data_IF_706462217631
#
_entry.id   IF_706462217631
#
_cell.length_a   1.000
_cell.length_b   1.000
_cell.length_c   1.000
_cell.angle_alpha   90.00
_cell.angle_beta   90.00
_cell.angle_gamma   90.00
#
_symmetry.space_group_name_H-M   'P 1'
#
loop_
_entity.id
_entity.type
_entity.pdbx_description
1 polymer ?
#
# COMPACT_ATOMS: atom_id res chain seq x y z
N UNK A 1 13.87 8.15 4.37
CA UNK A 1 12.90 8.36 2.74
C UNK A 1 11.42 7.13 3.30
N UNK A 2 10.66 7.75 3.01
CA UNK A 2 9.31 6.72 3.15
C UNK A 2 9.27 6.11 2.11
N UNK A 3 8.87 4.92 2.04
CA UNK A 3 8.70 3.61 1.04
C UNK A 3 7.38 3.91 0.74
N UNK A 4 7.28 2.90 -0.45
CA UNK A 4 5.49 2.41 -1.03
C UNK A 4 5.31 1.43 0.51
N UNK A 5 5.71 0.50 0.84
CA UNK A 5 5.50 -0.04 1.42
C UNK A 5 5.66 -0.25 3.03
N UNK A 6 5.80 1.19 3.59
CA UNK A 6 6.44 1.87 4.86
C UNK A 6 5.09 2.40 4.83
N UNK A 7 4.73 3.23 4.22
CA UNK A 7 3.27 3.50 3.96
C UNK A 7 1.92 2.94 4.16
N UNK A 8 2.61 1.69 3.28
CA UNK A 8 1.20 0.72 3.66
C UNK A 8 1.22 0.42 4.62
N UNK A 9 2.42 -0.23 5.58
CA UNK A 9 2.20 -0.71 6.45
C UNK A 9 1.84 -0.17 7.56
N UNK A 10 2.56 1.74 7.86
CA UNK A 10 1.64 2.49 8.29
C UNK A 10 0.17 2.58 8.34
N UNK A 11 -0.53 2.70 7.28
CA UNK A 11 -1.49 2.45 7.01
C UNK A 11 -2.60 1.18 7.58
N UNK A 12 -1.43 0.22 7.46
CA UNK A 12 -2.65 -1.46 7.92
C UNK A 12 -2.76 -1.05 9.66
N UNK A 13 -1.98 -0.40 10.30
CA UNK A 13 -1.28 -0.88 11.39
C UNK A 13 -2.59 0.49 12.17
N UNK A 14 -2.50 2.10 11.71
CA UNK A 14 -3.74 2.97 11.87
C UNK A 14 -4.93 2.15 11.45
N UNK A 15 -5.41 1.35 10.44
CA UNK A 15 -6.83 0.49 10.62
C UNK A 15 -6.56 -0.69 11.04
N UNK A 16 -5.44 -0.98 11.78
CA UNK A 16 -5.84 -2.68 12.98
C UNK A 16 -5.90 -3.81 11.86
N UNK A 17 -5.26 -3.71 10.81
CA UNK A 17 -5.34 -4.68 9.98
C UNK A 17 -3.75 -4.56 9.74
N UNK A 18 -3.58 -6.14 8.89
CA UNK A 18 -2.22 -6.52 8.33
C UNK A 18 -2.11 -6.63 6.97
N UNK A 19 -1.10 -6.13 6.56
CA UNK A 19 -0.47 -6.38 4.93
C UNK A 19 -1.10 -7.60 4.34
N UNK A 20 -1.46 -8.54 4.96
CA UNK A 20 -2.24 -9.99 4.56
C UNK A 20 -3.11 -9.62 4.34
N UNK A 21 -4.13 -9.11 4.93
CA UNK A 21 -5.47 -9.00 5.12
C UNK A 21 -5.73 -8.01 3.89
N UNK A 22 -5.14 -7.03 4.17
CA UNK A 22 -5.34 -5.90 3.24
C UNK A 22 -5.65 -6.24 1.23
N UNK A 23 -4.63 -7.33 1.58
CA UNK A 23 -4.53 -8.35 0.03
C UNK A 23 -5.74 -9.19 -0.48
N UNK A 24 -6.29 -9.46 0.83
CA UNK A 24 -7.22 -10.71 1.32
C UNK A 24 -8.77 -9.56 0.70
N UNK A 25 -8.74 -8.37 1.63
CA UNK A 25 -9.92 -7.82 1.06
C UNK A 25 -9.67 -7.40 0.11
N UNK A 26 -9.13 -7.15 -0.82
CA UNK A 26 -8.91 -5.83 -2.02
C UNK A 26 -8.34 -7.40 -3.41
N UNK A 27 -8.51 -8.39 -3.27
CA UNK A 27 -8.10 -9.46 -3.84
C UNK A 27 -6.70 -8.78 -4.74
N UNK A 28 -5.94 -8.77 -3.76
CA UNK A 28 -4.31 -8.28 -4.54
C UNK A 28 -3.67 -9.63 -3.99
N UNK A 29 -2.72 -9.31 -5.15
CA UNK A 29 -1.59 -10.97 -4.89
C UNK A 29 -0.39 -10.64 -3.76
N UNK A 30 -0.37 -10.94 -2.79
CA UNK A 30 0.39 -10.93 -1.53
C UNK A 30 1.95 -10.80 -2.16
N UNK A 31 2.13 -11.66 -3.43
CA UNK A 31 3.45 -11.20 -3.71
C UNK A 31 3.69 -9.86 -4.13
N UNK A 32 3.09 -9.09 -4.43
CA UNK A 32 3.00 -7.63 -4.45
C UNK A 32 3.20 -6.76 -3.67
N UNK A 33 3.28 -7.03 -2.24
CA UNK A 33 3.55 -6.82 -1.02
C UNK A 33 4.75 -7.47 -0.90
N UNK A 34 5.09 -8.44 -0.76
CA UNK A 34 6.08 -8.90 -0.51
C UNK A 34 7.64 -8.42 -1.64
N UNK A 35 7.19 -8.22 -2.73
CA UNK A 35 8.10 -7.52 -3.35
C UNK A 35 8.51 -5.95 -3.07
N UNK A 36 7.37 -5.30 -2.61
CA UNK A 36 7.78 -3.50 -2.15
C UNK A 36 8.53 -3.98 -0.91
N UNK A 37 8.50 -4.66 0.02
CA UNK A 37 8.77 -4.89 1.41
C UNK A 37 10.43 -5.73 0.98
N UNK A 38 10.43 -6.46 0.15
CA UNK A 38 12.05 -6.40 -0.05
C UNK A 38 13.03 -6.03 -1.34
N UNK A 39 11.94 -4.97 -1.51
CA UNK A 39 13.07 -3.80 -2.68
C UNK A 39 12.64 -4.10 -3.86
N UNK A 40 11.91 -5.00 -4.03
CA UNK A 40 12.16 -5.56 -5.82
C UNK A 40 11.22 -5.21 -7.04
N UNK A 41 10.52 -4.44 -5.95
CA UNK A 41 9.60 -3.69 -6.44
C UNK A 41 9.39 -2.33 -5.86
N UNK A 42 9.42 -0.79 -6.41
CA UNK A 42 9.64 0.44 -6.03
C UNK A 42 8.23 1.06 -5.91
N UNK A 43 7.33 0.69 -7.59
CA UNK A 43 5.65 1.09 -7.91
C UNK A 43 4.88 0.06 -7.35
N UNK A 44 3.42 0.88 -7.68
CA UNK A 44 2.45 -0.13 -7.80
C UNK A 44 1.80 0.37 -9.34
N UNK A 45 0.98 -0.87 -9.61
CA UNK A 45 0.64 -0.77 -10.56
C UNK A 45 -0.53 0.44 -10.28
N UNK A 46 -1.32 1.08 -11.34
CA UNK A 46 -1.89 2.36 -11.04
C UNK A 46 -3.53 1.83 -10.43
N UNK A 47 -3.82 1.07 -10.43
CA UNK A 47 -4.77 0.28 -10.62
C UNK A 47 -5.14 -0.46 -9.29
N UNK A 48 -3.96 -1.13 -8.86
CA UNK A 48 -3.69 -1.52 -7.28
C UNK A 48 -3.62 -0.45 -6.11
N UNK A 49 -2.46 0.74 -6.67
CA UNK A 49 -2.78 1.90 -5.98
C UNK A 49 -4.34 2.45 -5.92
N UNK A 50 -5.20 2.85 -6.52
CA UNK A 50 -5.84 3.26 -6.53
C UNK A 50 -6.53 2.48 -5.50
N UNK A 51 -7.45 0.96 -5.65
CA UNK A 51 -7.85 -0.09 -4.34
C UNK A 51 -7.38 0.18 -3.65
N UNK A 52 -6.07 0.53 -2.89
CA UNK A 52 -5.30 0.40 -1.93
C UNK A 52 -5.88 1.74 -1.19
N UNK A 53 -5.51 3.10 -1.75
CA UNK A 53 -5.54 4.31 -1.43
C UNK A 53 -6.95 4.18 -1.02
N UNK A 54 -7.98 3.97 -1.89
CA UNK A 54 -9.83 3.86 -1.93
C UNK A 54 -10.03 3.39 -0.30
N UNK A 55 -9.45 2.43 0.01
CA UNK A 55 -9.65 1.30 0.87
C UNK A 55 -9.23 2.31 2.22
N UNK A 56 -8.09 2.84 2.27
CA UNK A 56 -7.96 3.62 3.60
C UNK A 56 -8.68 5.05 3.03
N UNK A 57 -9.53 5.35 2.49
CA UNK A 57 -9.48 6.98 1.91
C UNK A 57 -8.66 7.72 1.87
N UNK A 58 -7.42 7.52 1.43
CA UNK A 58 -6.51 8.62 1.39
C UNK A 58 -6.10 8.69 -0.18
N UNK A 59 -5.16 9.63 -0.97
CA UNK A 59 -4.95 9.81 -2.51
C UNK A 59 -4.25 9.31 -2.61
N UNK A 60 -4.25 8.65 -3.90
CA UNK A 60 -2.73 7.81 -4.59
C UNK A 60 -1.46 8.61 -4.46
N UNK A 61 -1.61 9.67 -4.70
CA UNK A 61 -0.24 10.52 -4.62
C UNK A 61 0.25 10.31 -2.68
N UNK A 62 -0.84 10.71 -2.04
CA UNK A 62 -0.43 10.38 -1.13
C UNK A 62 0.15 8.92 -0.49
N UNK A 63 -0.20 7.81 -0.74
CA UNK A 63 0.20 6.20 -0.71
C UNK A 63 1.16 6.34 -1.24
N UNK A 64 1.94 6.94 -2.58
CA UNK A 64 2.88 6.49 -2.97
C UNK A 64 3.91 7.12 -2.32
N UNK A 65 3.45 8.00 -1.22
CA UNK A 65 4.55 8.94 -0.94
C UNK A 65 5.09 10.27 -1.37
N UNK A 66 3.94 10.68 -2.67
CA UNK A 66 4.50 11.74 -3.16
C UNK A 66 3.77 13.14 -2.79
N UNK A 67 2.59 13.03 -1.82
CA UNK A 67 2.40 13.96 -0.94
C UNK A 67 2.22 13.79 0.21
N UNK A 68 2.05 15.10 1.11
CA UNK A 68 2.89 15.28 2.43
C UNK A 68 0.86 15.36 3.12
N UNK A 69 1.10 14.80 4.14
CA UNK A 69 -0.85 14.90 4.65
C UNK A 69 -0.70 16.33 5.14
#
# INVERSE_FOLDING_TARGET
>A
MTTIYTQISTLCAQHNITPCKLCSELGISRGIITDLKMGRKKDLHATTAYKIAKYFGVSVGYLLGMEEK
#
